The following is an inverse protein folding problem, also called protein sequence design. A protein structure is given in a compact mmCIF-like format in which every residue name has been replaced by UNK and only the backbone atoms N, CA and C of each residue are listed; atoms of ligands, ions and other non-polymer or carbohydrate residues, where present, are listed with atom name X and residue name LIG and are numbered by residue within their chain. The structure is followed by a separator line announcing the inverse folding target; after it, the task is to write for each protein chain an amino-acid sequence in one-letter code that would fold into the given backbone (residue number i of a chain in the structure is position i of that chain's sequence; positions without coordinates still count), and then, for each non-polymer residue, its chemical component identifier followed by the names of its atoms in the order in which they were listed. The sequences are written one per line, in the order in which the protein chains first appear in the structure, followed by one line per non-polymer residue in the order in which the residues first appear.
data_IF_288324018488
#
_entry.id   IF_288324018488
#
_cell.length_a   1.000
_cell.length_b   1.000
_cell.length_c   1.000
_cell.angle_alpha   90.00
_cell.angle_beta   90.00
_cell.angle_gamma   90.00
#
_symmetry.space_group_name_H-M   'P 1'
#
loop_
_entity.id
_entity.type
_entity.pdbx_description
1 polymer ?
#
# COMPACT_ATOMS: atom_id res chain seq x y z
N UNK A 1 1.47 3.71 -3.15
CA UNK A 1 3.35 3.17 -3.85
C UNK A 1 2.63 2.13 -4.67
N UNK A 2 3.32 1.63 -5.77
CA UNK A 2 3.03 0.52 -6.23
C UNK A 2 4.91 0.39 -6.35
N UNK A 3 4.66 -0.87 -6.30
CA UNK A 3 5.96 -1.68 -6.17
C UNK A 3 5.78 -2.95 -7.41
N UNK A 4 6.88 -2.90 -8.66
CA UNK A 4 6.86 -3.66 -9.60
C UNK A 4 7.78 -5.01 -9.11
N UNK A 5 7.36 -6.26 -9.69
CA UNK A 5 7.48 -7.41 -9.73
C UNK A 5 8.90 -7.84 -10.72
N UNK A 6 7.98 -7.33 -11.94
CA UNK A 6 9.12 -7.65 -13.01
C UNK A 6 9.97 -6.66 -13.90
N UNK A 7 11.34 -7.28 -14.43
CA UNK A 7 11.82 -6.29 -14.90
C UNK A 7 11.88 -5.72 -16.72
N UNK A 8 10.75 -6.89 -17.09
CA UNK A 8 11.08 -7.75 -18.46
C UNK A 8 9.44 -7.63 -19.40
N UNK A 9 8.19 -7.10 -18.72
CA UNK A 9 6.72 -7.10 -19.07
C UNK A 9 6.28 -5.82 -18.50
N UNK A 10 6.68 -4.66 -19.17
CA UNK A 10 5.24 -4.03 -19.63
C UNK A 10 4.54 -4.37 -20.25
N UNK A 11 3.33 -4.72 -19.21
CA UNK A 11 1.79 -5.42 -18.99
C UNK A 11 0.93 -4.18 -18.65
N UNK A 12 0.70 -2.75 -19.34
CA UNK A 12 0.23 -2.11 -19.40
C UNK A 12 -1.05 -2.81 -19.63
N UNK A 13 -2.12 -3.58 -18.84
CA UNK A 13 -3.36 -3.26 -19.06
C UNK A 13 -4.09 -3.36 -17.88
N UNK A 14 -4.35 -1.34 -17.45
CA UNK A 14 -5.18 -0.70 -16.50
C UNK A 14 -5.95 -1.32 -16.68
N UNK A 15 -6.35 -2.29 -15.66
CA UNK A 15 -7.64 -3.32 -15.49
C UNK A 15 -8.73 -1.46 -14.45
N UNK A 16 -9.46 -1.46 -15.12
CA UNK A 16 -10.59 -0.75 -14.42
C UNK A 16 -11.29 -1.31 -13.51
N UNK A 17 -11.11 -0.44 -11.76
CA UNK A 17 -12.25 -1.01 -10.97
C UNK A 17 -12.93 0.00 -10.09
N UNK A 18 -13.38 -0.53 -9.00
CA UNK A 18 -14.30 0.50 -8.11
C UNK A 18 -13.52 0.71 -7.11
N UNK A 19 -12.64 0.82 -5.85
CA UNK A 19 -11.96 1.28 -5.22
C UNK A 19 -12.10 2.64 -4.22
N UNK A 20 -11.98 2.53 -2.70
CA UNK A 20 -12.53 3.57 -2.34
C UNK A 20 -11.38 4.09 -1.39
N UNK A 21 -10.49 5.02 -2.12
CA UNK A 21 -9.05 5.79 -1.97
C UNK A 21 -9.09 6.63 -0.46
N UNK A 22 -10.86 7.38 -0.53
CA UNK A 22 -10.58 8.59 0.65
C UNK A 22 -11.21 7.74 1.69
N UNK A 23 -11.93 6.81 2.07
CA UNK A 23 -12.13 6.01 3.03
C UNK A 23 -13.92 6.52 3.58
N UNK A 24 -14.41 7.11 2.67
CA UNK A 24 -15.83 7.69 2.62
C UNK A 24 -17.07 6.93 3.29
N UNK A 25 -16.73 5.76 1.84
CA UNK A 25 -17.67 4.44 1.80
C UNK A 25 -18.23 4.45 0.45
N UNK A 26 -17.49 5.39 -0.33
CA UNK A 26 -18.38 4.76 -1.66
C UNK A 26 -16.74 4.50 -2.64
N UNK A 27 -16.97 3.75 -3.28
CA UNK A 27 -15.76 3.29 -4.46
C UNK A 27 -15.44 3.80 -5.67
N UNK A 28 -14.68 4.72 -5.82
CA UNK A 28 -14.53 5.42 -7.39
C UNK A 28 -13.94 4.55 -8.41
N UNK A 29 -14.50 4.52 -9.97
CA UNK A 29 -14.23 3.98 -10.71
C UNK A 29 -12.60 4.41 -11.19
N UNK A 30 -11.69 3.89 -10.77
CA UNK A 30 -10.16 4.05 -11.08
C UNK A 30 -9.56 3.38 -12.14
N UNK A 31 -8.53 3.57 -12.53
CA UNK A 31 -7.23 2.71 -13.06
C UNK A 31 -6.70 1.78 -11.83
N UNK A 32 -6.71 0.66 -12.10
CA UNK A 32 -5.92 -0.36 -11.03
C UNK A 32 -4.83 -1.11 -11.23
N UNK A 33 -3.98 -1.80 -10.33
CA UNK A 33 -2.89 -2.19 -10.49
C UNK A 33 -3.38 -3.34 -10.79
N UNK A 34 -1.78 -4.04 -12.02
CA UNK A 34 -2.61 -5.37 -12.51
C UNK A 34 -1.72 -6.50 -11.55
N UNK A 35 -1.63 -7.32 -12.56
CA UNK A 35 -1.38 -8.79 -10.91
C UNK A 35 -0.09 -9.13 -11.19
N UNK A 36 0.92 -7.71 -12.02
CA UNK A 36 2.24 -7.98 -12.04
C UNK A 36 2.82 -6.92 -11.35
N UNK A 37 1.97 -5.89 -10.33
CA UNK A 37 1.95 -4.83 -9.47
C UNK A 37 1.68 -4.98 -8.13
N UNK A 38 2.39 -4.51 -7.22
CA UNK A 38 1.86 -5.11 -5.79
C UNK A 38 1.65 -3.40 -5.46
N UNK A 39 0.30 -3.04 -4.22
CA UNK A 39 0.82 -2.02 -3.50
C UNK A 39 1.04 -1.87 -1.95
N UNK A 40 2.21 -1.08 -1.99
CA UNK A 40 2.56 -0.68 -0.18
C UNK A 40 1.30 -0.77 0.42
N UNK A 41 1.12 -1.56 1.82
CA UNK A 41 -0.31 -1.14 2.25
C UNK A 41 0.56 -1.71 4.04
N UNK A 42 -0.09 -0.86 4.44
CA UNK A 42 -0.40 -1.37 6.35
C UNK A 42 -1.94 -1.22 6.70
N UNK A 43 -2.70 -2.32 7.51
CA UNK A 43 -4.05 -2.48 7.81
C UNK A 43 -3.34 -1.87 9.33
N UNK A 44 -4.45 -0.22 9.23
CA UNK A 44 -4.58 0.28 10.33
C UNK A 44 -5.23 -0.25 11.43
N UNK A 45 -6.20 -0.58 11.08
CA UNK A 45 -7.83 -0.76 11.69
C UNK A 45 -7.22 -2.10 12.38
N UNK A 46 -6.25 -2.77 11.68
CA UNK A 46 -6.42 -4.22 12.75
C UNK A 46 -6.91 -4.87 12.28
N UNK A 47 -7.78 -5.00 11.43
CA UNK A 47 -9.09 -5.88 11.15
C UNK A 47 -8.73 -7.06 10.37
N UNK A 48 -7.63 -7.14 9.79
CA UNK A 48 -6.92 -7.99 8.88
C UNK A 48 -7.21 -8.55 8.07
N UNK A 49 -7.69 -6.67 6.43
CA UNK A 49 -8.38 -6.65 5.69
C UNK A 49 -7.28 -4.97 5.35
N UNK A 50 -7.08 -5.01 3.88
CA UNK A 50 -7.44 -3.91 3.16
C UNK A 50 -8.27 -3.56 2.71
N UNK A 51 -9.32 -2.57 3.12
CA UNK A 51 -10.57 -2.58 2.32
C UNK A 51 -10.28 -0.74 2.03
N UNK A 52 -10.13 0.52 2.69
CA UNK A 52 -9.98 1.75 2.43
C UNK A 52 -7.96 2.39 1.88
N UNK A 53 -8.42 3.53 1.42
CA UNK A 53 -7.28 4.21 0.98
C UNK A 53 -6.40 4.59 1.97
N UNK A 54 -6.72 4.64 2.89
CA UNK A 54 -6.02 5.10 4.45
C UNK A 54 -4.99 4.25 4.59
N UNK A 55 -5.11 2.86 4.28
CA UNK A 55 -4.44 1.65 4.68
C UNK A 55 -3.60 1.67 3.39
N UNK A 56 -3.58 2.12 2.36
CA UNK A 56 -2.51 2.43 1.19
C UNK A 56 -1.56 3.30 1.42
N UNK A 57 -0.32 3.01 0.98
CA UNK A 57 0.80 4.42 1.04
C UNK A 57 0.75 5.65 0.12
N UNK A 58 0.38 6.64 0.55
CA UNK A 58 0.55 7.81 -0.65
C UNK A 58 0.57 9.21 0.21
N UNK A 59 0.23 9.59 -0.30
CA UNK A 59 0.18 11.69 0.02
C UNK A 59 -0.97 11.76 0.95
N UNK A 60 -1.68 11.04 1.57
CA UNK A 60 -2.84 11.31 3.17
C UNK A 60 -2.53 9.77 3.81
N UNK A 61 -1.20 9.16 4.42
CA UNK A 61 -0.88 8.53 4.87
C UNK A 61 -0.57 9.17 6.32
N UNK A 62 -1.30 8.70 7.26
CA UNK A 62 -1.03 9.20 8.44
C UNK A 62 0.79 8.86 9.32
N UNK A 63 1.38 9.85 9.14
CA UNK A 63 2.84 10.01 9.70
C UNK A 63 2.69 9.70 11.76
N UNK A 64 3.65 9.21 12.14
CA UNK A 64 3.63 9.38 13.71
C UNK A 64 3.53 9.95 14.15
N UNK A 65 4.25 11.44 13.47
CA UNK A 65 3.60 12.89 13.99
C UNK A 65 2.00 12.94 14.09
N UNK A 66 0.93 12.40 13.32
CA UNK A 66 -0.73 12.31 13.14
C UNK A 66 -0.46 13.30 12.09
N UNK A 67 0.18 13.87 11.72
CA UNK A 67 -0.32 14.96 10.10
C UNK A 67 -0.32 13.69 8.72
N UNK A 68 -0.43 14.28 7.97
CA UNK A 68 -0.71 13.85 6.34
C UNK A 68 0.68 13.58 6.08
N UNK A 69 1.59 12.80 5.23
CA UNK A 69 2.54 12.48 4.30
C UNK A 69 2.27 13.48 3.24
N UNK A 70 3.36 14.05 2.25
CA UNK A 70 3.21 14.56 1.34
C UNK A 70 3.17 13.83 0.26
N UNK A 71 3.61 12.26 0.37
CA UNK A 71 3.85 11.45 -0.34
C UNK A 71 4.21 10.56 0.19
N UNK A 72 3.78 9.13 -0.37
CA UNK A 72 4.33 7.94 -0.22
C UNK A 72 5.81 7.10 0.21
N UNK A 73 6.62 8.80 0.02
CA UNK A 73 8.17 8.10 0.02
C UNK A 73 8.69 8.87 1.56
N UNK A 74 7.88 9.68 1.95
CA UNK A 74 7.37 10.45 3.13
C UNK A 74 6.88 9.55 4.21
N UNK A 75 5.94 9.03 3.47
CA UNK A 75 5.05 7.84 4.40
C UNK A 75 5.90 6.60 4.95
N UNK A 76 6.94 6.08 4.09
CA UNK A 76 7.73 5.14 4.31
C UNK A 76 8.90 5.61 4.97
N UNK A 77 9.48 6.60 5.08
CA UNK A 77 10.31 7.22 5.82
C UNK A 77 10.09 7.41 7.14
N UNK A 78 8.66 7.85 7.38
CA UNK A 78 8.71 7.75 8.93
C UNK A 78 8.66 6.27 9.34
N UNK A 79 8.89 5.40 8.87
CA UNK A 79 9.08 4.08 8.93
C UNK A 79 10.62 3.38 9.60
N UNK A 80 11.49 4.66 8.99
CA UNK A 80 13.03 4.24 8.58
C UNK A 80 13.13 5.02 11.09
N UNK A 81 13.27 3.63 11.60
CA UNK A 81 13.16 4.43 13.04
C UNK A 81 14.77 4.73 13.57
N UNK A 82 15.68 3.67 13.17
CA UNK A 82 16.73 3.72 13.06
C UNK A 82 17.71 4.63 12.69
N UNK A 83 17.27 5.10 11.24
CA UNK A 83 17.37 6.14 10.73
C UNK A 83 18.74 6.07 9.92
N UNK A 84 18.90 4.78 9.16
CA UNK A 84 20.03 4.14 8.63
C UNK A 84 19.51 4.32 7.20
N UNK A 85 18.24 4.81 6.61
CA UNK A 85 18.03 5.03 4.98
C UNK A 85 17.45 4.04 4.61
N UNK A 86 17.47 2.89 5.48
CA UNK A 86 16.83 1.60 5.02
C UNK A 86 15.24 1.31 6.00
N UNK A 87 14.52 0.77 5.17
CA UNK A 87 13.20 0.44 6.13
C UNK A 87 13.60 -1.00 5.85
N UNK A 88 13.13 -1.79 7.06
CA UNK A 88 13.86 -3.36 7.25
C UNK A 88 13.57 -3.52 8.32
N UNK A 89 14.05 -5.49 8.69
CA UNK A 89 13.55 -5.82 9.86
C UNK A 89 14.37 -5.15 11.33
N UNK A 90 15.05 -4.38 11.02
CA UNK A 90 15.35 -3.63 12.24
C UNK A 90 14.58 -2.18 12.74
N UNK A 91 13.59 -2.28 12.04
CA UNK A 91 12.92 -0.88 12.33
C UNK A 91 11.27 -1.20 12.75
N UNK A 92 11.04 -0.57 13.72
CA UNK A 92 10.18 -0.58 14.45
C UNK A 92 8.34 -0.85 13.69
N UNK A 93 7.77 -1.71 13.60
CA UNK A 93 6.39 -1.70 12.71
C UNK A 93 6.67 -2.40 11.51
N UNK A 94 8.07 -2.35 10.93
CA UNK A 94 8.63 -3.70 9.79
C UNK A 94 7.52 -4.44 9.73
N UNK A 95 7.22 -5.79 10.46
CA UNK A 95 6.33 -6.45 10.69
C UNK A 95 5.12 -5.67 10.43
N UNK A 96 4.53 -4.76 9.94
CA UNK A 96 3.07 -4.79 9.82
C UNK A 96 3.09 -4.08 8.52
N UNK A 97 3.66 -3.94 7.75
CA UNK A 97 4.06 -3.67 6.01
C UNK A 97 3.96 -5.18 5.35
N UNK A 98 3.01 -4.77 4.54
CA UNK A 98 2.82 -5.93 3.77
C UNK A 98 2.26 -5.13 2.14
N UNK A 99 2.89 -5.97 0.90
CA UNK A 99 2.23 -5.66 -0.20
C UNK A 99 0.56 -6.79 -0.88
N UNK A 100 0.21 -5.73 -1.16
CA UNK A 100 -1.11 -5.80 -1.24
C UNK A 100 -1.40 -6.12 -3.08
N UNK A 101 -0.63 -7.74 -3.45
CA UNK A 101 -0.99 -7.87 -4.70
C UNK A 101 -2.54 -8.48 -5.42
N UNK A 102 -3.53 -7.76 -5.97
CA UNK A 102 -4.75 -7.91 -6.33
C UNK A 102 -4.61 -8.48 -7.53
N UNK A 103 -5.74 -9.24 -8.05
CA UNK A 103 -6.07 -10.18 -9.17
C UNK A 103 -6.48 -8.70 -10.34
N UNK A 104 -6.71 -7.69 -10.03
CA UNK A 104 -7.81 -6.41 -10.68
C UNK A 104 -8.76 -6.17 -10.28
N UNK A 105 -9.21 -6.50 -9.07
CA UNK A 105 -10.81 -6.55 -8.92
C UNK A 105 -10.95 -5.48 -7.74
N UNK A 106 -9.94 -4.64 -7.12
CA UNK A 106 -10.13 -3.80 -6.02
C UNK A 106 -10.86 -4.31 -4.92
N UNK A 107 -11.29 -5.23 -4.55
CA UNK A 107 -11.64 -5.89 -3.44
C UNK A 107 -11.06 -6.32 -2.36
N UNK A 108 -11.37 -6.39 -1.19
CA UNK A 108 -10.87 -6.12 0.02
C UNK A 108 -10.37 -7.87 0.35
N UNK A 109 -8.94 -7.71 0.59
CA UNK A 109 -8.16 -8.91 0.26
C UNK A 109 -7.70 -9.71 1.74
N UNK A 110 -8.02 -10.88 2.31
CA UNK A 110 -8.22 -11.42 3.30
C UNK A 110 -6.75 -11.92 3.83
N UNK A 111 -5.91 -12.26 2.74
CA UNK A 111 -4.33 -13.23 2.19
C UNK A 111 -3.64 -11.85 1.56
N UNK A 112 -3.51 -11.02 1.98
CA UNK A 112 -2.04 -10.13 1.65
C UNK A 112 -0.93 -11.09 1.32
N UNK A 113 -0.46 -11.42 0.41
CA UNK A 113 1.27 -12.17 -0.07
C UNK A 113 1.87 -11.78 1.41
N UNK A 114 2.58 -12.32 2.00
CA UNK A 114 3.15 -11.83 3.56
C UNK A 114 4.51 -11.47 2.78
N UNK A 115 4.40 -10.81 2.10
CA UNK A 115 6.06 -9.96 1.34
C UNK A 115 6.62 -9.27 2.04
N UNK A 116 7.32 -9.72 3.15
CA UNK A 116 7.50 -8.35 3.94
C UNK A 116 8.97 -7.68 2.77
N UNK A 117 8.92 -6.57 2.86
CA UNK A 117 9.69 -5.92 1.71
C UNK A 117 11.24 -5.65 2.25
#
# INVERSE_FOLDING_TARGET
MVIEFSKGAKSGANVHTHFDFDGDGFAEYTEWISDTQGLLVWDRNQNGVIDDGKELFGDDSVLNSGKSSKDGFEALADFDTNGDGCVDASDDGWSKLRVWMDNGDGSAQKNLGQYAV
#
